data_IF_681846360175
#
_entry.id   IF_681846360175
#
_cell.length_a   1.000
_cell.length_b   1.000
_cell.length_c   1.000
_cell.angle_alpha   90.00
_cell.angle_beta   90.00
_cell.angle_gamma   90.00
#
_symmetry.space_group_name_H-M   'P 1'
#
loop_
_entity.id
_entity.type
_entity.pdbx_description
1 polymer ?
#
# COMPACT_ATOMS: atom_id res chain seq x y z
N UNK A 1 14.51 -10.45 -47.06
CA UNK A 1 13.61 -9.57 -45.81
C UNK A 1 14.36 -9.97 -44.30
N UNK A 2 14.75 -8.91 -43.89
CA UNK A 2 15.65 -8.84 -42.75
C UNK A 2 14.93 -8.60 -41.97
N UNK A 3 14.78 -9.98 -40.55
CA UNK A 3 14.18 -9.53 -39.44
C UNK A 3 15.05 -8.51 -38.45
N UNK A 4 14.02 -7.22 -38.30
CA UNK A 4 14.41 -6.54 -37.45
C UNK A 4 14.34 -6.94 -36.05
N UNK A 5 15.39 -7.16 -35.52
CA UNK A 5 15.65 -8.22 -34.20
C UNK A 5 15.73 -6.73 -33.15
N UNK A 6 14.77 -5.92 -32.81
CA UNK A 6 14.95 -4.72 -31.67
C UNK A 6 14.71 -5.78 -30.53
N UNK A 7 16.10 -6.03 -29.73
CA UNK A 7 15.96 -6.28 -28.54
C UNK A 7 15.41 -5.15 -27.81
N UNK A 8 14.68 -6.07 -26.51
CA UNK A 8 14.13 -5.07 -25.67
C UNK A 8 15.09 -4.50 -24.71
N UNK A 9 14.74 -3.38 -24.69
CA UNK A 9 14.69 -1.86 -24.03
C UNK A 9 14.51 -2.46 -22.31
N UNK A 10 15.36 -3.29 -21.68
CA UNK A 10 15.30 -3.10 -20.37
C UNK A 10 15.31 -2.02 -19.69
N UNK A 11 14.23 -0.66 -19.56
CA UNK A 11 14.86 0.45 -19.03
C UNK A 11 14.92 0.06 -17.47
N UNK A 12 16.21 0.09 -16.53
CA UNK A 12 16.07 0.17 -15.49
C UNK A 12 15.55 1.09 -14.56
N UNK A 13 14.88 0.71 -13.75
CA UNK A 13 13.41 1.88 -12.45
C UNK A 13 15.47 2.72 -12.15
N UNK A 14 14.02 3.60 -12.38
CA UNK A 14 14.69 5.62 -11.51
C UNK A 14 14.87 4.87 -9.80
N UNK A 15 15.96 5.54 -9.62
CA UNK A 15 15.84 5.41 -7.93
C UNK A 15 14.61 5.93 -7.14
N UNK A 16 13.96 6.61 -7.75
CA UNK A 16 12.35 7.33 -7.54
C UNK A 16 11.44 6.13 -7.42
N UNK A 17 11.03 5.30 -8.65
CA UNK A 17 10.36 3.92 -8.60
C UNK A 17 10.36 3.02 -8.15
N UNK A 18 11.71 2.99 -7.60
CA UNK A 18 12.28 2.07 -6.71
C UNK A 18 11.56 2.50 -5.00
N UNK A 19 12.16 3.32 -4.62
CA UNK A 19 11.70 4.22 -3.74
C UNK A 19 10.02 4.24 -3.35
N UNK A 20 9.17 4.04 -4.19
CA UNK A 20 7.75 4.05 -4.19
C UNK A 20 7.75 2.33 -3.94
N UNK A 21 8.20 1.75 -4.57
CA UNK A 21 8.06 0.66 -4.09
C UNK A 21 8.28 -0.13 -3.08
N UNK A 22 9.46 0.67 -2.52
CA UNK A 22 9.74 -0.05 -1.03
C UNK A 22 8.75 0.61 0.00
N UNK A 23 8.28 1.88 -0.46
CA UNK A 23 7.42 2.09 0.50
C UNK A 23 6.21 1.54 0.58
N UNK A 24 5.56 0.86 -0.76
CA UNK A 24 4.27 0.43 -0.99
C UNK A 24 4.76 -1.24 0.01
N UNK A 25 5.89 -1.59 0.14
CA UNK A 25 6.37 -2.89 0.74
C UNK A 25 6.35 -2.97 2.30
N UNK A 26 7.16 -1.69 2.58
CA UNK A 26 7.32 -1.10 4.49
C UNK A 26 5.50 -0.84 4.78
N UNK A 27 4.93 -0.15 3.99
CA UNK A 27 3.22 0.46 4.22
C UNK A 27 2.64 -1.03 4.40
N UNK A 28 2.62 -2.07 3.64
CA UNK A 28 2.27 -3.73 3.71
C UNK A 28 2.29 -4.34 5.38
N UNK A 29 3.92 -4.45 5.70
CA UNK A 29 4.16 -4.71 6.81
C UNK A 29 3.75 -3.76 7.65
N UNK A 30 3.66 -2.71 7.85
CA UNK A 30 3.02 -1.89 8.78
C UNK A 30 1.46 -2.22 8.84
N UNK A 31 0.97 -2.56 7.99
CA UNK A 31 -0.93 -2.76 7.62
C UNK A 31 -1.07 -4.12 8.44
N UNK A 32 -0.29 -5.17 7.96
CA UNK A 32 -0.35 -6.18 8.46
C UNK A 32 -0.44 -6.33 9.72
N UNK A 33 0.59 -5.27 10.35
CA UNK A 33 0.38 -5.84 11.99
C UNK A 33 -0.80 -5.75 12.43
N UNK A 34 -1.77 -4.91 12.41
CA UNK A 34 -3.05 -5.12 12.59
C UNK A 34 -3.36 -6.01 12.38
N UNK A 35 -4.08 -6.68 11.58
CA UNK A 35 -4.63 -7.33 10.76
C UNK A 35 -4.91 -8.66 11.96
N UNK A 36 -4.46 -8.89 13.13
CA UNK A 36 -4.80 -9.69 14.11
C UNK A 36 -5.71 -8.97 15.18
N UNK A 37 -5.78 -7.86 15.02
CA UNK A 37 -6.38 -7.12 16.18
C UNK A 37 -7.96 -7.35 15.59
N UNK A 38 -8.02 -7.16 14.43
CA UNK A 38 -8.53 -6.68 13.86
C UNK A 38 -9.97 -8.10 14.28
N UNK A 39 -9.41 -9.30 14.12
CA UNK A 39 -10.30 -10.62 14.40
C UNK A 39 -10.85 -10.47 16.37
N UNK A 40 -10.26 -9.22 17.28
CA UNK A 40 -10.50 -9.56 18.80
C UNK A 40 -11.93 -9.22 18.70
N UNK A 41 -12.23 -9.79 19.99
CA UNK A 41 -14.03 -9.36 20.09
C UNK A 41 -13.45 -7.80 20.87
N UNK A 42 -14.68 -7.58 20.40
CA UNK A 42 -14.69 -5.69 21.08
C UNK A 42 -13.59 -4.74 20.71
N UNK A 43 -13.44 -5.17 19.35
CA UNK A 43 -13.04 -3.93 18.44
C UNK A 43 -14.09 -3.09 17.76
N UNK A 44 -14.12 -1.92 17.67
CA UNK A 44 -15.15 -1.09 17.21
C UNK A 44 -15.51 -0.76 16.05
N UNK A 45 -16.49 -1.33 15.48
CA UNK A 45 -16.53 -1.23 13.80
C UNK A 45 -15.91 -0.30 13.29
N UNK A 46 -16.16 0.69 13.60
CA UNK A 46 -15.34 1.83 12.99
C UNK A 46 -14.00 1.45 12.63
N UNK A 47 -13.40 1.16 13.04
CA UNK A 47 -11.98 0.76 13.33
C UNK A 47 -11.86 -0.37 12.18
N UNK A 48 -12.58 -1.38 12.30
CA UNK A 48 -12.76 -2.11 11.36
C UNK A 48 -12.98 -1.75 10.15
N UNK A 49 -14.03 -0.90 9.72
CA UNK A 49 -13.97 -0.34 8.34
C UNK A 49 -12.53 0.73 8.31
N UNK A 50 -11.65 1.45 9.14
CA UNK A 50 -10.83 2.58 8.82
C UNK A 50 -9.19 1.00 8.32
N UNK A 51 -9.71 0.06 9.02
CA UNK A 51 -8.66 -1.10 8.26
C UNK A 51 -9.00 -1.43 6.95
N UNK A 52 -10.41 -1.68 6.35
CA UNK A 52 -10.52 -2.26 5.30
C UNK A 52 -9.98 -1.01 3.93
N UNK A 53 -10.64 0.31 4.47
CA UNK A 53 -9.81 1.15 3.53
C UNK A 53 -7.93 1.34 3.74
N UNK A 54 -7.62 0.35 4.74
CA UNK A 54 -5.84 0.56 4.44
C UNK A 54 -5.83 -0.46 3.49
N UNK A 55 -6.62 -1.85 3.80
CA UNK A 55 -6.26 -2.78 2.84
C UNK A 55 -6.33 -2.67 1.33
N UNK A 56 -7.68 -1.50 0.85
CA UNK A 56 -8.06 -1.14 0.02
C UNK A 56 -6.95 -0.37 -0.57
N UNK A 57 -6.68 0.46 0.12
CA UNK A 57 -5.50 1.06 -0.30
C UNK A 57 -4.35 0.69 -0.71
N UNK A 58 -3.79 -0.31 -0.38
CA UNK A 58 -2.72 -0.95 -0.60
C UNK A 58 -2.76 -2.13 -1.47
N UNK A 59 -3.85 -2.49 -1.69
CA UNK A 59 -4.24 -3.26 -3.15
C UNK A 59 -4.40 -2.87 -4.21
N UNK A 60 -5.00 -1.10 -3.66
CA UNK A 60 -4.88 -0.24 -5.08
C UNK A 60 -3.54 0.20 -5.55
N UNK A 61 -2.66 0.69 -4.73
CA UNK A 61 -1.54 1.51 -4.83
C UNK A 61 -0.44 0.45 -5.83
N UNK A 62 -0.84 -1.09 -5.33
CA UNK A 62 -0.23 -2.04 -5.99
C UNK A 62 -0.69 -2.76 -7.46
N UNK A 63 -1.43 -1.42 -7.88
CA UNK A 63 -2.26 -1.78 -9.02
C UNK A 63 -1.71 -0.61 -9.92
N UNK A 64 -2.05 0.16 -9.49
CA UNK A 64 -1.79 1.71 -10.32
C UNK A 64 -0.28 2.52 -10.96
N UNK A 65 -0.28 3.27 -11.32
CA UNK A 65 1.15 3.62 -11.81
C UNK A 65 1.47 3.84 -10.96
N UNK A 66 2.80 4.06 -10.73
CA UNK A 66 4.08 4.96 -9.78
C UNK A 66 3.70 5.92 -9.25
N UNK A 67 3.40 6.90 -10.45
CA UNK A 67 3.38 8.26 -9.91
C UNK A 67 2.24 8.56 -8.90
N UNK A 68 1.35 7.75 -9.25
CA UNK A 68 -0.16 7.63 -8.44
C UNK A 68 -0.02 7.06 -7.21
N UNK A 69 1.19 6.30 -7.22
CA UNK A 69 0.98 5.65 -5.32
C UNK A 69 1.00 6.55 -4.31
N UNK A 70 2.19 7.71 -4.33
CA UNK A 70 2.66 8.39 -3.30
C UNK A 70 0.73 9.33 -2.60
N UNK A 71 0.02 9.87 -3.24
CA UNK A 71 -0.54 10.34 -2.76
C UNK A 71 -2.13 9.15 -2.33
N UNK A 72 -2.13 7.75 -2.29
CA UNK A 72 -2.69 6.92 -2.36
C UNK A 72 -2.01 6.42 -0.83
N UNK A 73 -0.98 6.15 -0.70
CA UNK A 73 -0.08 6.08 0.55
C UNK A 73 -0.90 7.11 1.54
N UNK A 74 -0.79 7.81 1.34
CA UNK A 74 -1.19 9.89 2.41
C UNK A 74 -1.91 9.17 2.57
N UNK A 75 -3.50 8.34 1.92
CA UNK A 75 -4.88 8.27 2.41
C UNK A 75 -4.86 7.04 3.34
N UNK A 76 -4.51 5.77 3.05
CA UNK A 76 -3.59 5.26 3.58
C UNK A 76 -3.17 4.86 4.80
N UNK A 77 -2.13 6.41 4.76
CA UNK A 77 -1.40 6.35 6.36
C UNK A 77 -2.54 7.21 7.22
N UNK A 78 -3.36 7.80 6.66
CA UNK A 78 -4.39 8.60 7.44
C UNK A 78 -4.87 7.68 8.54
N UNK A 79 -5.78 6.73 7.21
CA UNK A 79 -6.66 5.80 7.97
C UNK A 79 -6.10 4.83 8.83
N UNK A 80 -4.74 4.15 8.47
CA UNK A 80 -4.30 3.24 9.63
C UNK A 80 -3.68 4.38 10.67
N UNK A 81 -3.37 5.60 10.60
CA UNK A 81 -3.12 6.49 12.40
C UNK A 81 -4.63 6.10 12.78
N UNK A 82 -5.99 6.43 12.51
CA UNK A 82 -7.15 6.31 12.94
C UNK A 82 -7.34 4.71 13.43
N UNK A 83 -6.69 3.86 12.82
CA UNK A 83 -6.80 2.19 12.77
C UNK A 83 -6.26 2.34 14.63
N UNK A 84 -4.24 2.97 14.66
CA UNK A 84 -3.84 2.56 15.77
C UNK A 84 -4.30 3.63 16.91
N UNK A 85 -4.92 4.64 16.56
CA UNK A 85 -5.65 5.40 17.73
C UNK A 85 -6.75 4.65 18.12
N UNK A 86 -7.62 4.19 17.38
CA UNK A 86 -8.86 3.33 18.19
C UNK A 86 -8.42 2.34 19.09
N UNK A 87 -7.47 1.67 18.76
CA UNK A 87 -7.10 0.02 19.56
C UNK A 87 -6.23 0.38 20.16
N UNK A 88 -5.77 2.20 20.65
CA UNK A 88 -5.40 2.20 21.82
C UNK A 88 -6.00 3.12 22.75
N UNK A 89 -6.76 3.48 22.28
CA UNK A 89 -7.98 4.33 23.71
C UNK A 89 -8.16 5.41 23.90
#
# INVERSE_FOLDING_TARGET
MTADQREPVFQTPSAVETDISLAVIEYGDAASAYAPAMSAPGVPQSVVDDYAIVVDILALARRVPLPDVPPLLAVGTRALLRVHRGLLG
#
